data_IF_270463165845
#
_entry.id   IF_270463165845
#
_cell.length_a   1.000
_cell.length_b   1.000
_cell.length_c   1.000
_cell.angle_alpha   90.00
_cell.angle_beta   90.00
_cell.angle_gamma   90.00
#
_symmetry.space_group_name_H-M   'P 1'
#
loop_
_entity.id
_entity.type
_entity.pdbx_description
1 polymer ?
#
# COMPACT_ATOMS: atom_id res chain seq x y z
N UNK A 1 2.97 -4.08 -15.28
CA UNK A 1 2.32 -3.89 -13.43
C UNK A 1 1.17 -4.40 -13.23
N UNK A 2 0.57 -5.16 -12.30
CA UNK A 2 -0.66 -5.91 -12.31
C UNK A 2 -1.30 -5.29 -11.13
N UNK A 3 -2.47 -4.68 -11.11
CA UNK A 3 -2.69 -3.87 -9.81
C UNK A 3 -4.76 -4.55 -10.07
N UNK A 4 -5.02 -5.40 -8.67
CA UNK A 4 -5.86 -6.26 -8.54
C UNK A 4 -6.52 -5.51 -7.80
N UNK A 5 -8.24 -4.82 -8.36
CA UNK A 5 -9.11 -4.26 -7.38
C UNK A 5 -10.46 -5.44 -7.32
N UNK A 6 -10.82 -5.22 -5.86
CA UNK A 6 -11.04 -6.60 -5.22
C UNK A 6 -12.79 -5.92 -5.16
N UNK A 7 -14.02 -6.54 -5.45
CA UNK A 7 -15.10 -6.54 -4.78
C UNK A 7 -16.29 -5.97 -5.51
N UNK A 8 -17.12 -6.51 -6.72
CA UNK A 8 -18.34 -6.09 -7.56
C UNK A 8 -18.10 -4.38 -7.88
N UNK A 9 -16.95 -4.79 -8.38
CA UNK A 9 -16.66 -3.34 -9.33
C UNK A 9 -16.22 -1.85 -8.71
N UNK A 10 -16.02 -1.87 -7.31
CA UNK A 10 -15.29 -0.84 -6.02
C UNK A 10 -14.29 -1.36 -5.53
N UNK A 11 -12.77 -0.52 -5.79
CA UNK A 11 -11.93 -0.76 -5.34
C UNK A 11 -11.90 -1.45 -3.73
N UNK A 12 -11.25 -1.82 -3.30
CA UNK A 12 -11.34 -2.17 -1.60
C UNK A 12 -9.32 -2.36 -1.30
N UNK A 13 -9.05 -3.11 -2.01
CA UNK A 13 -7.62 -3.14 -1.96
C UNK A 13 -6.73 -2.76 -3.28
N UNK A 14 -5.48 -2.62 -2.95
CA UNK A 14 -4.13 -1.72 -3.82
C UNK A 14 -3.12 -3.04 -3.53
N UNK A 15 -2.68 -3.76 -4.30
CA UNK A 15 -1.89 -4.58 -4.55
C UNK A 15 -0.65 -4.57 -5.51
N UNK A 16 0.65 -3.49 -5.07
CA UNK A 16 1.46 -3.75 -6.55
C UNK A 16 3.15 -5.09 -6.12
N UNK A 17 2.80 -5.56 -7.49
CA UNK A 17 3.90 -6.64 -7.25
C UNK A 17 5.51 -6.18 -8.16
N UNK A 18 6.16 -6.24 -7.86
CA UNK A 18 7.82 -5.71 -8.05
C UNK A 18 8.78 -7.12 -7.98
N UNK A 19 9.58 -6.89 -8.94
CA UNK A 19 10.91 -7.65 -8.98
C UNK A 19 11.52 -7.62 -7.47
N UNK A 20 12.46 -8.63 -6.68
CA UNK A 20 13.13 -8.52 -5.88
C UNK A 20 14.27 -7.82 -6.01
N UNK A 21 14.53 -7.85 -7.24
CA UNK A 21 16.46 -6.78 -7.35
C UNK A 21 15.86 -5.49 -7.81
N UNK A 22 14.28 -5.02 -7.53
CA UNK A 22 13.88 -3.45 -7.63
C UNK A 22 14.19 -3.32 -6.35
N UNK A 23 14.18 -3.73 -5.39
CA UNK A 23 14.20 -3.29 -4.00
C UNK A 23 15.43 -2.43 -3.53
N UNK A 24 16.83 -3.26 -4.16
CA UNK A 24 17.84 -2.12 -4.38
C UNK A 24 18.34 -1.00 -4.99
N UNK A 25 17.77 -0.73 -5.54
CA UNK A 25 17.46 0.62 -6.55
C UNK A 25 16.67 1.80 -5.70
N UNK A 26 17.56 2.75 -5.17
CA UNK A 26 16.50 4.55 -4.61
C UNK A 26 15.42 3.98 -5.52
N UNK A 27 15.76 4.65 -6.88
CA UNK A 27 14.83 4.53 -7.83
C UNK A 27 13.42 4.19 -7.68
N UNK A 28 13.94 2.78 -7.78
CA UNK A 28 12.73 1.93 -7.99
C UNK A 28 11.65 1.62 -6.80
N UNK A 29 12.44 2.36 -5.40
CA UNK A 29 11.53 2.20 -4.56
C UNK A 29 11.13 3.42 -4.46
N UNK A 30 11.18 4.86 -4.99
CA UNK A 30 10.83 5.78 -5.63
C UNK A 30 9.52 6.07 -6.03
N UNK A 31 9.64 5.55 -6.84
CA UNK A 31 8.84 4.92 -8.07
C UNK A 31 7.59 4.19 -7.75
N UNK A 32 7.89 3.23 -6.66
CA UNK A 32 6.87 2.00 -6.09
C UNK A 32 6.05 2.69 -5.23
N UNK A 33 6.70 3.66 -3.97
CA UNK A 33 5.63 4.48 -3.02
C UNK A 33 4.96 5.57 -4.33
N UNK A 34 5.97 6.48 -4.92
CA UNK A 34 4.45 7.18 -5.71
C UNK A 34 3.20 6.60 -6.44
N UNK A 35 3.68 5.71 -7.12
CA UNK A 35 3.00 4.80 -7.62
C UNK A 35 1.27 4.40 -6.85
N UNK A 36 1.92 3.26 -5.48
CA UNK A 36 1.43 3.35 -4.57
C UNK A 36 0.07 4.31 -4.50
N UNK A 37 0.88 5.74 -3.32
CA UNK A 37 0.15 6.64 -3.33
C UNK A 37 -1.02 7.26 -4.07
N UNK A 38 -0.17 7.36 -5.68
CA UNK A 38 -1.19 7.64 -6.76
C UNK A 38 -2.56 7.45 -6.39
N UNK A 39 -2.43 5.68 -6.80
CA UNK A 39 -3.49 4.73 -6.81
C UNK A 39 -4.34 4.81 -5.68
N UNK A 40 -3.83 4.68 -4.59
CA UNK A 40 -4.70 5.09 -3.08
C UNK A 40 -5.52 6.76 -3.09
N UNK A 41 -4.85 7.05 -3.49
CA UNK A 41 -5.65 8.89 -3.88
C UNK A 41 -6.31 8.98 -4.73
N UNK A 42 -6.41 8.42 -6.10
CA UNK A 42 -7.31 8.09 -7.08
C UNK A 42 -8.45 7.50 -6.59
N UNK A 43 -8.50 5.81 -6.03
CA UNK A 43 -9.43 5.36 -5.71
C UNK A 43 -10.25 5.50 -4.15
N UNK A 44 -9.42 7.01 -3.35
CA UNK A 44 -9.66 7.00 -1.77
C UNK A 44 -11.33 8.04 -2.40
N UNK A 45 -12.18 8.04 -3.08
CA UNK A 45 -13.55 8.92 -3.36
C UNK A 45 -14.21 7.74 -3.46
N UNK A 46 -13.70 6.76 -4.15
CA UNK A 46 -14.74 5.95 -5.09
C UNK A 46 -14.47 4.27 -4.07
N UNK A 47 -13.80 3.94 -3.09
CA UNK A 47 -14.08 3.35 -2.22
C UNK A 47 -14.99 2.73 -1.54
N UNK A 48 -15.49 1.97 -1.07
CA UNK A 48 -16.53 1.16 -0.41
C UNK A 48 -16.57 0.90 1.02
N UNK A 49 -15.30 1.20 1.94
CA UNK A 49 -14.92 1.12 2.85
C UNK A 49 -14.10 2.31 3.67
N UNK A 50 -14.48 2.13 4.91
CA UNK A 50 -13.77 3.32 5.54
C UNK A 50 -12.06 3.35 5.53
N UNK A 51 -11.44 2.26 5.51
CA UNK A 51 -9.85 2.16 5.40
C UNK A 51 -9.55 1.99 3.58
N UNK A 52 -9.08 2.28 3.01
CA UNK A 52 -8.31 1.78 1.80
C UNK A 52 -6.62 1.25 2.23
N UNK A 53 -7.09 0.19 1.85
CA UNK A 53 -5.69 -0.51 2.12
C UNK A 53 -4.44 -1.33 0.70
N UNK A 54 -3.15 -0.71 0.76
CA UNK A 54 -2.44 -1.11 -0.14
C UNK A 54 -1.47 -1.58 0.17
N UNK A 55 -0.48 -2.60 -0.48
CA UNK A 55 0.85 -3.16 -0.35
C UNK A 55 1.63 -2.97 -1.58
N UNK A 56 2.98 -2.97 -1.41
CA UNK A 56 3.65 -3.12 -2.23
C UNK A 56 4.49 -4.17 -1.67
N UNK A 57 4.45 -4.98 -2.72
CA UNK A 57 5.68 -5.99 -2.66
C UNK A 57 6.77 -5.95 -3.56
N UNK A 58 7.81 -6.03 -3.20
CA UNK A 58 9.29 -6.42 -3.60
C UNK A 58 9.89 -8.12 -3.41
N UNK A 59 9.40 -9.04 -4.38
CA UNK A 59 9.61 -10.04 -4.18
C UNK A 59 9.10 -10.67 -2.58
N UNK A 60 9.64 -11.07 -1.52
CA UNK A 60 8.81 -11.77 -0.08
C UNK A 60 8.36 -10.18 0.52
N UNK A 61 9.29 -9.36 0.35
CA UNK A 61 9.31 -7.69 1.23
C UNK A 61 8.12 -7.29 0.58
N UNK A 62 7.49 -6.54 1.93
CA UNK A 62 6.10 -5.89 1.76
C UNK A 62 6.23 -4.57 2.61
N UNK A 63 5.82 -3.78 1.82
CA UNK A 63 5.02 -2.23 2.47
C UNK A 63 3.91 -1.81 2.52
N UNK A 64 3.53 -1.88 4.06
CA UNK A 64 1.91 -1.65 3.96
C UNK A 64 1.47 -0.19 3.58
N UNK A 65 0.52 0.03 2.88
CA UNK A 65 -0.14 1.47 2.86
C UNK A 65 -1.59 1.67 3.29
N UNK A 66 -2.08 2.74 3.97
CA UNK A 66 -3.09 2.89 3.98
C UNK A 66 -3.60 4.40 4.44
N UNK A 67 -4.79 4.95 3.85
CA UNK A 67 -5.65 5.89 3.79
C UNK A 67 -6.84 5.70 4.64
N UNK A 68 -7.46 6.09 5.35
CA UNK A 68 -8.44 6.76 6.41
C UNK A 68 -9.36 7.17 6.11
N UNK A 69 -10.72 7.08 6.52
CA UNK A 69 -12.13 7.85 5.85
C UNK A 69 -11.99 9.55 7.08
N UNK A 70 -12.01 9.98 6.43
CA UNK A 70 -13.09 11.21 7.36
C UNK A 70 -12.18 12.24 7.57
N UNK A 71 -10.91 12.12 7.18
CA UNK A 71 -9.74 13.78 6.79
C UNK A 71 -9.46 13.80 5.44
N UNK A 72 -10.08 14.84 4.42
CA UNK A 72 -9.66 15.49 3.44
C UNK A 72 -7.99 15.64 3.12
N UNK A 73 -7.39 16.25 4.64
CA UNK A 73 -5.84 15.70 4.61
C UNK A 73 -5.01 14.90 5.22
N UNK A 74 -6.04 13.17 5.44
CA UNK A 74 -5.63 12.10 5.72
C UNK A 74 -4.34 11.23 4.94
N UNK A 75 -3.31 12.04 5.27
CA UNK A 75 -1.89 11.67 4.71
C UNK A 75 -1.78 9.70 4.82
N UNK A 76 -1.33 9.43 3.45
CA UNK A 76 -1.19 8.01 3.18
C UNK A 76 -0.25 8.24 4.27
N UNK A 77 -0.32 6.80 5.30
CA UNK A 77 0.85 6.03 5.77
C UNK A 77 1.78 5.19 4.72
N UNK A 78 3.03 5.05 5.00
CA UNK A 78 3.70 5.61 6.16
C UNK A 78 3.76 7.39 4.84
N UNK A 79 4.46 7.81 5.73
CA UNK A 79 4.05 9.81 5.23
C UNK A 79 4.88 10.33 4.56
N UNK A 80 5.32 10.59 3.32
CA UNK A 80 5.97 11.02 2.62
C UNK A 80 7.67 11.75 3.09
N UNK A 81 8.46 11.53 2.71
CA UNK A 81 9.85 12.43 3.18
C UNK A 81 10.23 13.03 1.80
N UNK A 82 9.97 14.26 1.75
CA UNK A 82 10.60 15.03 0.83
C UNK A 82 12.23 15.57 0.40
N UNK A 83 11.79 14.83 -0.68
CA UNK A 83 12.88 14.94 -1.77
C UNK A 83 13.91 16.36 -1.14
N UNK A 84 15.32 16.50 -0.97
CA UNK A 84 16.25 17.78 -0.51
C UNK A 84 16.42 18.11 -1.51
N UNK A 85 16.72 19.39 -1.70
CA UNK A 85 16.72 20.19 -3.48
C UNK A 85 18.36 20.02 -4.15
N UNK A 86 18.97 19.62 -3.05
CA UNK A 86 20.76 19.69 -3.42
C UNK A 86 21.14 18.42 -3.13
N UNK A 87 20.87 17.51 -2.81
CA UNK A 87 21.10 16.24 -2.53
C UNK A 87 20.71 14.60 -3.24
N UNK A 88 21.05 14.13 -3.45
CA UNK A 88 20.28 12.71 -3.69
C UNK A 88 20.26 12.27 -2.65
N UNK A 89 19.05 12.07 -1.95
CA UNK A 89 18.78 11.35 -0.57
C UNK A 89 17.78 10.27 -0.90
N UNK A 90 18.36 9.03 -0.25
CA UNK A 90 17.31 8.07 -0.16
C UNK A 90 15.88 8.51 0.41
N UNK A 91 15.05 9.12 -0.13
CA UNK A 91 13.86 9.39 0.80
C UNK A 91 12.44 8.15 1.00
N UNK A 92 12.97 6.77 0.35
CA UNK A 92 12.23 5.77 0.64
C UNK A 92 12.90 4.71 0.78
N UNK A 93 13.30 4.67 1.87
CA UNK A 93 14.54 3.53 2.33
C UNK A 93 14.18 2.22 2.37
N UNK A 94 14.85 1.24 2.19
CA UNK A 94 14.42 -0.53 2.11
C UNK A 94 13.66 -0.47 2.88
N UNK A 95 13.90 0.20 4.49
CA UNK A 95 13.50 -0.70 5.44
C UNK A 95 11.72 -0.02 5.79
N UNK A 96 11.04 0.32 4.81
CA UNK A 96 9.74 0.81 4.22
C UNK A 96 9.48 -0.79 3.81
N UNK A 97 10.40 -1.55 3.41
CA UNK A 97 9.79 -3.10 3.03
C UNK A 97 10.25 -3.75 4.22
N UNK A 98 10.13 -3.86 5.57
CA UNK A 98 10.38 -3.98 6.24
C UNK A 98 9.93 -6.04 6.63
N UNK A 99 8.99 -6.46 6.37
CA UNK A 99 8.35 -7.41 6.12
C UNK A 99 8.38 -8.23 5.90
N UNK A 100 8.71 -9.58 6.08
CA UNK A 100 8.66 -10.54 4.83
C UNK A 100 7.73 -11.44 5.29
N UNK A 101 7.37 -11.78 4.18
CA UNK A 101 5.81 -12.12 3.87
C UNK A 101 5.73 -13.77 4.34
N UNK A 102 7.25 -14.73 4.25
CA UNK A 102 7.41 -16.04 4.25
C UNK A 102 7.84 -16.18 5.30
N UNK A 103 8.04 -15.27 6.79
CA UNK A 103 8.25 -15.17 7.93
C UNK A 103 6.42 -15.19 8.70
N UNK A 104 6.66 -15.76 9.96
CA UNK A 104 5.20 -15.98 10.74
C UNK A 104 4.73 -14.42 11.26
N UNK A 105 5.27 -13.85 11.34
CA UNK A 105 5.85 -12.54 11.53
C UNK A 105 4.67 -11.62 10.84
N UNK A 106 5.26 -12.06 9.22
CA UNK A 106 4.95 -10.71 8.03
C UNK A 106 3.56 -11.75 7.69
N UNK A 107 3.34 -12.94 7.47
CA UNK A 107 2.29 -13.22 7.48
C UNK A 107 0.78 -13.13 8.09
N UNK A 108 1.31 -13.12 9.27
CA UNK A 108 0.22 -12.44 10.34
C UNK A 108 0.06 -11.10 10.01
N UNK A 109 0.77 -10.17 9.90
CA UNK A 109 0.38 -8.80 9.90
C UNK A 109 0.45 -9.12 8.28
N UNK A 110 0.00 -9.71 6.93
CA UNK A 110 -0.88 -9.22 5.87
C UNK A 110 -2.17 -10.27 6.21
N UNK A 111 -2.24 -10.68 6.73
CA UNK A 111 -3.72 -11.92 6.94
C UNK A 111 -4.48 -10.72 7.64
N UNK A 112 -3.82 -9.92 8.84
CA UNK A 112 -4.33 -9.33 9.60
C UNK A 112 -4.88 -7.81 8.82
N UNK A 113 -4.45 -7.88 7.61
CA UNK A 113 -4.85 -6.46 6.72
C UNK A 113 -6.20 -7.16 5.98
N UNK A 114 -5.80 -8.31 5.59
CA UNK A 114 -7.18 -9.25 4.54
C UNK A 114 -8.55 -9.12 5.55
N UNK A 115 -8.31 -9.40 6.79
CA UNK A 115 -8.86 -9.84 7.85
C UNK A 115 -9.66 -8.57 8.05
N UNK A 116 -9.28 -7.27 7.91
CA UNK A 116 -9.49 -5.73 8.16
C UNK A 116 -10.66 -5.19 7.13
N UNK A 117 -10.02 -5.67 6.00
CA UNK A 117 -10.84 -5.87 4.59
C UNK A 117 -11.88 -6.41 4.47
N UNK A 118 -11.88 -7.72 4.80
CA UNK A 118 -12.92 -8.73 4.85
C UNK A 118 -14.10 -8.20 5.77
N UNK A 119 -13.66 -8.23 7.01
CA UNK A 119 -14.67 -7.30 7.90
C UNK A 119 -15.19 -5.99 7.28
N UNK A 120 -14.68 -4.83 7.12
CA UNK A 120 -15.20 -3.90 6.77
C UNK A 120 -16.22 -4.21 5.50
N UNK A 121 -16.27 -5.04 4.35
CA UNK A 121 -16.19 -5.42 3.32
C UNK A 121 -18.14 -6.55 3.86
N UNK A 122 -17.94 -7.12 4.82
CA UNK A 122 -19.34 -7.59 5.04
C UNK A 122 -20.79 -7.02 5.03
N UNK A 123 -20.68 -5.24 5.50
CA UNK A 123 -21.92 -5.05 5.60
C UNK A 123 -22.17 -4.66 3.91
N UNK A 124 -21.00 -4.89 3.23
CA UNK A 124 -21.86 -4.48 1.46
C UNK A 124 -22.38 -5.60 1.14
N UNK A 125 -21.93 -6.53 1.43
CA UNK A 125 -22.71 -7.76 0.55
C UNK A 125 -24.36 -7.99 0.68
N UNK A 126 -24.61 -7.18 2.15
CA UNK A 126 -25.96 -6.90 2.30
C UNK A 126 -27.33 -6.34 1.39
N UNK A 127 -26.04 -5.65 1.01
CA UNK A 127 -27.12 -4.54 0.08
C UNK A 127 -27.01 -5.02 -1.64
#
# INVERSE_FOLDING_TARGET
LVTYEVLRNRPVFVLALKAPRELAYISNRQDADEQMRRRLTDLRDTRPIPTLHGVCAMGTRLCFYHVPSGNQNAMAHPPVIPRHLTYVADTVTAERWDCDVLGAEGETRFRAIVGQIYQACVPLGQQ
#
